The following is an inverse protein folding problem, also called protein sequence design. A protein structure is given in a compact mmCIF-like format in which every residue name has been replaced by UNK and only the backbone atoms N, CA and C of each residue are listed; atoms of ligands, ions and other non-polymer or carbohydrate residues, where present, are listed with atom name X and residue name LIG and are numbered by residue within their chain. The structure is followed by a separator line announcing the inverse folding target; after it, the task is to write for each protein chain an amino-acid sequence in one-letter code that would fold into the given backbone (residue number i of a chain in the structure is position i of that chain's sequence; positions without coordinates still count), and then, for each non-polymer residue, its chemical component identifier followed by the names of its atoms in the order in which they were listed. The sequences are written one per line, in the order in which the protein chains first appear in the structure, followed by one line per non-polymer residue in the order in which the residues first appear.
data_IF_905195421385
#
_entry.id   IF_905195421385
#
_cell.length_a   1.000
_cell.length_b   1.000
_cell.length_c   1.000
_cell.angle_alpha   90.00
_cell.angle_beta   90.00
_cell.angle_gamma   90.00
#
_symmetry.space_group_name_H-M   'P 1'
#
loop_
_entity.id
_entity.type
_entity.pdbx_description
1 polymer ?
#
# COMPACT_ATOMS: atom_id res chain seq x y z
N UNK A 1 -24.40 -19.92 56.21
CA UNK A 1 -23.25 -18.58 56.05
C UNK A 1 -22.87 -19.03 54.46
N UNK A 2 -23.85 -18.57 53.91
CA UNK A 2 -23.89 -18.91 52.42
C UNK A 2 -22.82 -18.09 51.64
N UNK A 3 -21.74 -18.59 51.08
CA UNK A 3 -20.74 -18.19 50.63
C UNK A 3 -21.22 -17.76 48.60
N UNK A 4 -22.04 -16.66 48.61
CA UNK A 4 -22.61 -16.10 47.38
C UNK A 4 -21.77 -16.61 45.84
N UNK A 5 -22.34 -17.40 44.84
CA UNK A 5 -21.66 -17.43 43.34
C UNK A 5 -21.60 -16.18 42.81
N UNK A 6 -19.70 -16.27 42.72
CA UNK A 6 -19.91 -15.43 41.89
C UNK A 6 -20.03 -15.10 40.34
N UNK A 7 -20.23 -14.27 40.02
CA UNK A 7 -21.48 -13.98 38.44
C UNK A 7 -19.97 -14.31 37.28
N UNK A 8 -19.66 -15.62 36.80
CA UNK A 8 -19.15 -14.92 35.80
C UNK A 8 -19.31 -14.91 34.84
N UNK A 9 -18.85 -13.11 34.53
CA UNK A 9 -18.50 -12.13 33.61
C UNK A 9 -17.89 -12.32 32.30
N UNK A 10 -18.03 -13.38 31.75
CA UNK A 10 -17.30 -13.24 30.14
C UNK A 10 -17.71 -11.77 29.36
N UNK A 11 -17.01 -10.90 29.89
CA UNK A 11 -17.14 -9.92 29.23
C UNK A 11 -16.79 -10.13 27.34
N UNK A 12 -17.26 -10.26 26.86
CA UNK A 12 -16.77 -10.77 25.47
C UNK A 12 -16.38 -9.18 25.03
N UNK A 13 -15.55 -8.89 24.93
CA UNK A 13 -15.62 -7.39 24.41
C UNK A 13 -16.03 -7.62 22.60
N UNK A 14 -16.83 -6.80 21.99
CA UNK A 14 -16.96 -6.72 20.74
C UNK A 14 -15.88 -6.57 19.63
N UNK A 15 -16.27 -7.65 19.02
CA UNK A 15 -14.86 -7.99 18.04
C UNK A 15 -14.92 -6.31 17.55
N UNK A 16 -13.75 -6.12 16.77
CA UNK A 16 -13.44 -4.63 16.51
C UNK A 16 -14.57 -4.69 14.67
N UNK A 17 -15.49 -3.95 14.37
CA UNK A 17 -16.29 -3.81 13.57
C UNK A 17 -15.29 -3.16 12.57
N UNK A 18 -15.48 -4.51 11.17
CA UNK A 18 -14.68 -4.05 10.20
C UNK A 18 -15.59 -2.68 9.43
N UNK A 19 -14.48 -2.23 8.72
CA UNK A 19 -14.84 -1.17 8.35
C UNK A 19 -15.61 -1.05 6.98
N UNK A 20 -16.68 -0.38 7.01
CA UNK A 20 -17.45 -0.46 5.58
C UNK A 20 -16.58 0.38 4.58
N UNK A 21 -16.92 -0.12 3.40
CA UNK A 21 -16.63 0.29 1.74
C UNK A 21 -17.08 2.05 2.33
N UNK A 22 -18.41 2.40 2.47
CA UNK A 22 -18.91 3.82 2.88
C UNK A 22 -17.89 4.33 3.90
N UNK A 23 -18.18 3.80 5.08
CA UNK A 23 -17.12 4.56 5.73
C UNK A 23 -15.31 5.10 5.44
N UNK A 24 -14.49 4.23 4.31
CA UNK A 24 -13.63 4.37 3.80
C UNK A 24 -13.39 5.65 2.63
N UNK A 25 -14.68 5.59 1.85
CA UNK A 25 -15.14 6.50 1.05
C UNK A 25 -15.43 7.82 1.66
N UNK A 26 -16.04 7.62 3.08
CA UNK A 26 -16.24 9.09 3.81
C UNK A 26 -14.84 9.77 4.00
N UNK A 27 -13.98 8.93 4.80
CA UNK A 27 -12.50 9.06 5.16
C UNK A 27 -11.19 9.44 4.12
N UNK A 28 -11.69 8.76 2.24
CA UNK A 28 -11.18 9.07 1.52
C UNK A 28 -11.29 10.64 1.38
N UNK A 29 -12.89 10.81 0.77
CA UNK A 29 -13.31 12.27 0.96
C UNK A 29 -12.81 13.23 1.68
N UNK A 30 -12.95 13.31 2.96
CA UNK A 30 -12.09 13.91 3.98
C UNK A 30 -11.01 14.35 3.73
N UNK A 31 -10.18 13.51 3.60
CA UNK A 31 -8.94 13.77 3.19
C UNK A 31 -8.51 14.59 1.67
N UNK A 32 -9.50 14.92 1.09
CA UNK A 32 -9.45 15.36 -0.21
C UNK A 32 -9.72 16.77 0.05
N UNK A 33 -8.68 17.75 -0.32
CA UNK A 33 -8.32 19.60 -0.53
C UNK A 33 -9.82 19.52 -0.92
N UNK A 34 -10.43 19.08 -1.84
CA UNK A 34 -11.51 19.14 -2.04
C UNK A 34 -12.28 18.11 -2.75
N UNK A 35 -13.65 18.24 -2.55
CA UNK A 35 -14.56 17.37 -2.57
C UNK A 35 -14.56 16.39 -3.54
N UNK A 36 -14.06 15.44 -4.35
CA UNK A 36 -14.24 14.97 -5.33
C UNK A 36 -15.10 14.98 -6.25
N UNK A 37 -15.73 14.65 -7.14
CA UNK A 37 -16.60 14.71 -8.32
C UNK A 37 -17.44 13.19 -7.71
N UNK A 38 -18.77 13.01 -7.63
CA UNK A 38 -20.06 11.66 -7.86
C UNK A 38 -19.53 10.98 -8.30
N UNK A 39 -19.46 11.24 -8.96
CA UNK A 39 -18.95 9.78 -10.46
C UNK A 39 -17.54 8.74 -10.02
N UNK A 40 -16.69 9.62 -9.73
CA UNK A 40 -15.27 8.94 -9.07
C UNK A 40 -15.84 8.67 -7.52
N UNK A 41 -16.46 9.20 -6.77
CA UNK A 41 -16.57 8.44 -5.56
C UNK A 41 -17.57 7.42 -5.53
N UNK A 42 -18.47 7.70 -6.85
CA UNK A 42 -19.42 5.83 -6.86
C UNK A 42 -18.31 5.31 -7.21
N UNK A 43 -17.49 4.97 -8.26
CA UNK A 43 -16.53 4.22 -9.15
C UNK A 43 -15.56 3.72 -7.59
N UNK A 44 -14.69 4.63 -6.93
CA UNK A 44 -14.54 4.18 -5.90
C UNK A 44 -14.91 3.22 -4.87
N UNK A 45 -16.22 3.56 -4.54
CA UNK A 45 -16.75 3.13 -3.57
C UNK A 45 -17.42 1.71 -4.10
N UNK A 46 -17.66 1.62 -5.44
CA UNK A 46 -17.50 0.05 -5.87
C UNK A 46 -16.58 -0.57 -6.09
N UNK A 47 -15.33 -0.61 -6.13
CA UNK A 47 -14.15 -1.07 -6.35
C UNK A 47 -13.64 -1.25 -4.65
N UNK A 48 -13.69 -0.36 -4.12
CA UNK A 48 -13.73 -0.83 -2.34
C UNK A 48 -14.45 -1.66 -1.85
N UNK A 49 -15.56 -1.78 -2.31
CA UNK A 49 -16.53 -2.61 -1.78
C UNK A 49 -16.53 -4.38 -2.26
N UNK A 50 -16.03 -4.48 -3.90
CA UNK A 50 -15.11 -5.59 -4.64
C UNK A 50 -13.79 -5.84 -3.53
N UNK A 51 -13.38 -4.87 -2.91
CA UNK A 51 -11.96 -5.17 -2.63
C UNK A 51 -12.14 -6.27 -0.95
N UNK A 52 -13.46 -5.27 -0.28
CA UNK A 52 -13.64 -6.31 0.81
C UNK A 52 -14.77 -7.65 0.89
N UNK A 53 -15.12 -7.58 -0.55
CA UNK A 53 -16.02 -9.01 -0.51
C UNK A 53 -15.10 -9.72 -0.76
N UNK A 54 -13.75 -9.35 -1.76
CA UNK A 54 -12.56 -10.94 -1.60
C UNK A 54 -11.73 -10.94 -0.77
N UNK A 55 -12.43 -10.17 0.77
CA UNK A 55 -11.30 -10.28 1.72
C UNK A 55 -10.27 -9.47 2.19
N UNK A 56 -9.67 -8.31 1.50
CA UNK A 56 -8.72 -7.86 1.52
C UNK A 56 -8.93 -6.93 2.92
N UNK A 57 -7.96 -6.90 3.48
CA UNK A 57 -8.00 -6.14 4.79
C UNK A 57 -8.08 -4.24 4.75
N UNK A 58 -9.05 -3.78 5.51
CA UNK A 58 -9.15 -2.44 5.21
C UNK A 58 -7.90 -1.51 5.36
N UNK A 59 -7.03 -2.03 5.90
CA UNK A 59 -5.83 -1.53 6.14
C UNK A 59 -5.07 -0.92 4.86
N UNK A 60 -4.85 -2.38 4.05
CA UNK A 60 -4.30 -2.30 2.75
C UNK A 60 -5.39 -1.43 1.47
N UNK A 61 -6.57 -1.23 2.19
CA UNK A 61 -7.72 -0.66 0.93
C UNK A 61 -7.15 1.31 1.57
N UNK A 62 -7.01 1.14 2.93
CA UNK A 62 -6.60 2.74 3.25
C UNK A 62 -6.17 2.93 2.38
N UNK A 63 -4.59 2.40 2.68
CA UNK A 63 -3.13 2.77 2.02
C UNK A 63 -3.43 2.93 0.61
N UNK A 64 -3.81 2.05 -0.37
CA UNK A 64 -4.29 1.63 -2.02
C UNK A 64 -4.78 3.19 -2.36
N UNK A 65 -6.35 3.89 -1.29
CA UNK A 65 -6.60 4.90 -1.47
C UNK A 65 -6.30 6.24 -1.54
N UNK A 66 -4.49 6.14 -0.12
CA UNK A 66 -3.71 7.29 0.03
C UNK A 66 -3.17 7.12 -1.02
N UNK A 67 -2.30 6.12 -2.11
CA UNK A 67 -1.80 6.20 -3.00
C UNK A 67 -2.55 6.80 -4.18
N UNK A 68 -3.78 6.26 -4.37
CA UNK A 68 -4.52 6.84 -5.56
C UNK A 68 -5.12 8.56 -5.52
N UNK A 69 -5.24 8.81 -4.07
CA UNK A 69 -5.10 10.56 -4.07
C UNK A 69 -3.89 11.25 -4.47
N UNK A 70 -2.74 10.38 -4.16
CA UNK A 70 -1.37 11.27 -4.23
C UNK A 70 -1.03 10.71 -5.68
N UNK A 71 -1.26 10.05 -6.34
CA UNK A 71 -1.32 9.89 -7.58
C UNK A 71 -1.91 10.55 -9.21
N UNK A 72 -3.15 10.93 -8.09
CA UNK A 72 -4.13 11.14 -8.88
C UNK A 72 -4.61 10.37 -10.43
N UNK A 73 -4.65 9.11 -10.33
CA UNK A 73 -5.27 7.88 -11.36
C UNK A 73 -6.69 7.89 -11.30
N UNK A 74 -7.14 7.31 -12.46
CA UNK A 74 -8.10 6.72 -12.54
C UNK A 74 -8.76 5.45 -11.50
N UNK A 75 -10.07 5.63 -11.14
CA UNK A 75 -10.40 4.72 -9.60
C UNK A 75 -10.27 3.33 -10.59
N UNK A 76 -10.68 3.16 -11.67
CA UNK A 76 -10.23 1.62 -11.59
C UNK A 76 -9.11 0.85 -11.42
N UNK A 77 -8.27 1.65 -11.18
CA UNK A 77 -7.02 1.38 -10.54
C UNK A 77 -6.50 0.95 -9.51
N UNK A 78 -7.33 1.59 -9.01
CA UNK A 78 -7.44 1.36 -7.07
C UNK A 78 -6.79 -0.49 -6.63
N UNK A 79 -7.54 -1.51 -7.55
CA UNK A 79 -6.89 -2.52 -6.83
C UNK A 79 -5.25 -2.89 -7.09
N UNK A 80 -4.78 -2.34 -8.59
CA UNK A 80 -3.44 -2.56 -8.81
C UNK A 80 -2.67 -1.31 -7.39
N UNK A 81 -3.43 -0.44 -6.93
CA UNK A 81 -2.80 0.52 -5.77
C UNK A 81 -2.78 -0.16 -4.38
N UNK A 82 -3.76 -1.26 -4.25
CA UNK A 82 -4.36 -2.12 -3.42
C UNK A 82 -3.03 -2.93 -3.11
N UNK A 83 -2.99 -3.51 -4.54
CA UNK A 83 -1.81 -4.57 -4.35
C UNK A 83 -0.56 -4.24 -4.44
N UNK A 84 -0.11 -2.92 -4.99
CA UNK A 84 1.60 -2.40 -4.34
C UNK A 84 1.30 -2.07 -3.01
N UNK A 85 0.25 -1.82 -2.37
CA UNK A 85 0.38 -1.84 -1.28
C UNK A 85 0.96 -2.69 -0.20
N UNK A 86 -0.12 -4.04 -0.88
CA UNK A 86 0.20 -4.92 -0.10
C UNK A 86 1.27 -5.58 -0.05
N UNK A 87 2.45 -5.26 -1.66
CA UNK A 87 3.35 -6.11 -1.62
C UNK A 87 4.46 -5.09 -1.44
N UNK A 88 4.08 -3.85 -1.00
CA UNK A 88 4.94 -2.66 -0.52
C UNK A 88 6.35 -3.10 0.54
N UNK A 89 7.32 -3.33 -0.09
CA UNK A 89 8.77 -3.52 0.74
C UNK A 89 8.88 -2.44 1.81
N UNK A 90 9.04 -2.91 3.28
CA UNK A 90 9.00 -2.48 4.19
C UNK A 90 9.87 -1.28 3.81
N UNK A 91 9.32 0.10 3.89
CA UNK A 91 9.95 1.05 3.88
C UNK A 91 11.10 1.64 4.96
N UNK A 92 12.57 0.56 4.57
CA UNK A 92 13.40 0.94 5.11
C UNK A 92 14.50 0.69 4.07
N UNK A 93 15.69 0.98 3.87
CA UNK A 93 16.39 1.34 3.14
C UNK A 93 17.54 -0.33 3.70
N UNK A 94 17.02 -0.81 4.62
CA UNK A 94 17.51 -2.08 5.06
C UNK A 94 17.31 -2.99 3.74
N UNK A 95 18.08 -2.81 2.95
CA UNK A 95 18.39 -3.91 1.63
C UNK A 95 19.16 -5.52 2.58
N UNK A 96 18.24 -6.38 2.91
CA UNK A 96 18.64 -7.10 3.80
C UNK A 96 19.64 -7.83 3.15
N UNK A 97 20.87 -7.55 3.22
CA UNK A 97 22.21 -8.18 2.51
C UNK A 97 22.80 -6.98 1.82
N UNK A 98 22.65 -5.49 2.43
CA UNK A 98 24.01 -4.59 2.18
C UNK A 98 25.08 -5.34 3.12
N UNK A 99 25.59 -6.30 2.93
CA UNK A 99 26.96 -7.11 2.69
C UNK A 99 27.69 -5.92 2.78
N UNK A 100 28.33 -5.14 3.65
CA UNK A 100 29.70 -4.44 2.88
C UNK A 100 30.64 -4.89 2.44
N UNK A 101 31.03 -6.09 1.80
CA UNK A 101 32.24 -6.88 1.33
C UNK A 101 31.69 -6.83 0.04
N UNK A 102 30.47 -6.40 -0.88
CA UNK A 102 30.51 -6.43 -1.82
C UNK A 102 30.91 -5.43 -3.06
N UNK A 103 32.02 -5.35 -3.86
CA UNK A 103 32.78 -4.58 -4.53
C UNK A 103 32.00 -3.25 -4.90
N UNK A 104 31.79 -2.11 -4.76
CA UNK A 104 30.70 -1.17 -5.03
C UNK A 104 30.55 -1.58 -6.77
N UNK A 105 29.26 -1.72 -6.95
CA UNK A 105 28.93 -1.56 -8.96
C UNK A 105 30.00 -0.39 -9.48
N UNK A 106 30.80 -0.78 -10.50
CA UNK A 106 31.18 -0.28 -10.98
C UNK A 106 30.62 0.04 -12.74
N UNK A 107 30.13 1.06 -12.57
CA UNK A 107 29.98 1.36 -14.00
C UNK A 107 30.99 1.13 -14.91
N UNK A 108 30.08 0.68 -16.59
CA UNK A 108 31.19 0.54 -17.31
C UNK A 108 31.18 1.75 -18.26
N UNK A 109 32.85 2.10 -17.64
CA UNK A 109 33.60 3.46 -17.66
C UNK A 109 33.67 3.16 -19.36
N UNK A 110 33.20 4.02 -20.03
CA UNK A 110 33.75 4.33 -21.78
C UNK A 110 35.64 4.46 -21.69
N UNK A 111 36.30 3.61 -22.34
CA UNK A 111 37.50 3.86 -22.78
C UNK A 111 37.87 5.53 -22.68
N UNK A 112 39.12 5.93 -21.65
CA UNK A 112 39.57 7.51 -22.01
C UNK A 112 39.67 7.66 -23.75
N UNK A 113 40.06 7.15 -24.19
CA UNK A 113 40.97 7.27 -25.76
C UNK A 113 40.05 6.15 -26.29
N UNK A 114 38.86 6.06 -26.86
CA UNK A 114 37.79 5.18 -28.01
C UNK A 114 38.66 4.77 -29.14
N UNK A 115 40.10 5.34 -29.99
CA UNK A 115 40.60 5.18 -30.80
C UNK A 115 41.40 3.74 -30.26
N UNK A 116 41.96 3.77 -29.25
CA UNK A 116 42.82 2.74 -28.82
C UNK A 116 42.44 1.08 -28.91
N UNK A 117 40.76 1.37 -28.32
CA UNK A 117 39.98 0.41 -28.36
C UNK A 117 39.53 -0.47 -29.70
N UNK A 118 39.76 0.07 -31.03
CA UNK A 118 39.86 -0.27 -32.00
C UNK A 118 40.83 -0.17 -32.95
N UNK A 119 42.15 0.26 -32.67
CA UNK A 119 42.92 0.21 -33.26
C UNK A 119 43.84 -1.19 -34.10
N UNK A 120 43.49 -2.29 -33.29
CA UNK A 120 44.35 -3.94 -34.07
C UNK A 120 43.21 -3.66 -34.84
N UNK A 121 41.86 -3.40 -35.71
CA UNK A 121 41.64 -3.85 -37.00
C UNK A 121 41.66 -2.84 -38.09
N UNK A 122 43.13 -3.33 -38.35
CA UNK A 122 43.81 -2.71 -39.84
C UNK A 122 44.85 -3.06 -40.36
#
# INVERSE_FOLDING_TARGET
MDLGSLPSGSASAPAPESASAQQLIAEYASACTHRPPRDVLGRLGRETAKLLAEGIDAAHVRDGLTKHRTKGLHPSTLPSLVHEAMNAAPTGLARTGSRPSLPAHRGWANPTDPSTAYAEEL
#
